data_IF_828826958340
#
_entry.id   IF_828826958340
#
_cell.length_a   1.000
_cell.length_b   1.000
_cell.length_c   1.000
_cell.angle_alpha   90.00
_cell.angle_beta   90.00
_cell.angle_gamma   90.00
#
_symmetry.space_group_name_H-M   'P 1'
#
loop_
_entity.id
_entity.type
_entity.pdbx_description
1 polymer ?
#
# COMPACT_ATOMS: atom_id res chain seq x y z
N UNK A 1 17.18 -21.86 -1.45
CA UNK A 1 16.99 -20.58 -1.59
C UNK A 1 17.23 -20.32 -0.39
N UNK A 2 17.88 -19.04 0.15
CA UNK A 2 18.22 -18.27 0.78
C UNK A 2 16.48 -17.88 1.52
N UNK A 3 16.38 -18.46 2.98
CA UNK A 3 14.92 -17.77 3.31
C UNK A 3 14.97 -16.49 3.41
N UNK A 4 14.21 -16.06 2.54
CA UNK A 4 13.78 -14.43 2.66
C UNK A 4 13.04 -13.61 3.73
N UNK A 5 13.43 -13.22 4.44
CA UNK A 5 12.84 -12.96 5.75
C UNK A 5 12.00 -10.95 5.22
N UNK A 6 11.39 -10.65 6.44
CA UNK A 6 10.41 -9.29 6.02
C UNK A 6 11.25 -8.72 5.69
N UNK A 7 12.41 -8.37 5.79
CA UNK A 7 13.49 -7.18 5.60
C UNK A 7 14.38 -7.03 4.33
N UNK A 8 14.12 -8.34 3.72
CA UNK A 8 14.69 -8.67 2.30
C UNK A 8 13.11 -8.19 1.32
N UNK A 9 12.06 -8.14 1.81
CA UNK A 9 10.92 -7.84 1.21
C UNK A 9 10.54 -6.59 1.51
N UNK A 10 10.97 -5.90 2.36
CA UNK A 10 10.44 -4.51 2.37
C UNK A 10 11.44 -3.76 1.85
N UNK A 11 12.83 -4.24 1.44
CA UNK A 11 13.88 -3.56 0.72
C UNK A 11 13.62 -3.92 -1.04
N UNK A 12 13.11 -5.30 -1.43
CA UNK A 12 12.84 -5.13 -2.87
C UNK A 12 11.46 -4.25 -3.02
N UNK A 13 10.24 -4.07 -1.94
CA UNK A 13 9.05 -3.70 -2.37
C UNK A 13 9.70 -1.83 -2.46
N UNK A 14 10.13 -1.35 -1.74
CA UNK A 14 11.07 -0.34 -1.38
C UNK A 14 11.86 0.40 -2.63
N UNK A 15 12.68 -0.75 -3.11
CA UNK A 15 13.38 -0.42 -4.52
C UNK A 15 12.57 -0.43 -5.83
N UNK A 16 11.73 -1.30 -5.79
CA UNK A 16 10.69 -0.87 -6.83
C UNK A 16 10.00 0.53 -6.73
N UNK A 17 9.68 0.81 -6.22
CA UNK A 17 8.82 2.39 -5.43
C UNK A 17 9.73 3.44 -5.66
N UNK A 18 11.45 3.30 -4.96
CA UNK A 18 12.07 4.30 -5.69
C UNK A 18 12.36 4.85 -7.58
N UNK A 19 11.59 3.71 -7.86
CA UNK A 19 12.22 3.28 -9.67
C UNK A 19 11.27 3.56 -10.03
N UNK A 20 9.75 3.60 -9.53
CA UNK A 20 8.31 4.32 -9.95
C UNK A 20 7.91 3.33 -10.49
N UNK A 21 8.51 1.93 -10.46
CA UNK A 21 7.67 0.70 -11.07
C UNK A 21 6.73 0.27 -9.61
N UNK A 22 5.69 0.76 -9.77
CA UNK A 22 4.61 0.30 -8.55
C UNK A 22 4.35 -1.15 -8.93
N UNK A 23 4.18 -1.33 -10.05
CA UNK A 23 3.39 -2.59 -10.35
C UNK A 23 4.28 -3.90 -10.19
N UNK A 24 5.53 -3.92 -9.91
CA UNK A 24 6.51 -4.66 -9.60
C UNK A 24 5.96 -4.58 -7.94
N UNK A 25 6.20 -3.23 -7.19
CA UNK A 25 6.03 -3.49 -6.25
C UNK A 25 5.28 -4.02 -5.26
N UNK A 26 3.94 -4.02 -6.25
CA UNK A 26 2.58 -4.47 -6.13
C UNK A 26 2.66 -5.95 -5.88
N UNK A 27 3.48 -6.87 -7.43
CA UNK A 27 3.44 -8.15 -7.08
C UNK A 27 4.48 -8.76 -6.28
N UNK A 28 5.34 -7.97 -5.85
CA UNK A 28 6.38 -8.55 -4.19
C UNK A 28 5.39 -8.39 -3.05
N UNK A 29 4.60 -7.26 -3.12
CA UNK A 29 3.62 -7.48 -2.17
C UNK A 29 2.54 -8.13 -1.90
N UNK A 30 1.82 -8.52 -2.68
CA UNK A 30 1.62 -9.68 -3.39
C UNK A 30 2.18 -11.37 -2.86
N UNK A 31 3.49 -11.16 -3.68
CA UNK A 31 4.14 -13.05 -2.94
C UNK A 31 4.72 -12.75 -1.34
N UNK A 32 5.05 -11.69 -0.90
CA UNK A 32 5.19 -11.34 0.24
C UNK A 32 3.92 -11.64 0.90
N UNK A 33 2.61 -11.42 0.55
CA UNK A 33 1.18 -11.89 1.64
C UNK A 33 1.48 -13.79 1.28
N UNK A 34 1.81 -14.12 0.19
CA UNK A 34 1.14 -15.38 -0.39
C UNK A 34 2.15 -16.82 0.92
N UNK A 35 3.10 -16.31 1.27
CA UNK A 35 4.03 -16.74 1.89
C UNK A 35 3.73 -16.67 3.40
N UNK A 36 2.86 -15.46 3.83
CA UNK A 36 2.29 -15.53 5.28
C UNK A 36 3.16 -14.80 5.94
N UNK A 37 4.16 -13.87 5.08
CA UNK A 37 4.84 -12.64 6.23
C UNK A 37 3.82 -11.69 6.08
N UNK A 38 4.26 -11.15 7.33
CA UNK A 38 3.19 -9.74 7.36
C UNK A 38 3.35 -8.88 6.96
N UNK A 39 2.24 -7.58 6.32
CA UNK A 39 3.13 -6.75 5.69
C UNK A 39 3.14 -5.71 6.64
N UNK A 40 4.24 -4.74 6.44
CA UNK A 40 3.68 -3.35 7.57
C UNK A 40 3.80 -2.32 6.73
N UNK A 41 2.70 -1.67 7.60
CA UNK A 41 2.08 -0.17 7.57
C UNK A 41 2.86 0.73 6.91
N UNK A 42 4.20 0.54 7.20
CA UNK A 42 5.47 1.55 6.40
C UNK A 42 5.45 1.32 4.82
N UNK A 43 5.26 0.06 4.64
CA UNK A 43 5.22 -0.84 3.35
C UNK A 43 4.28 -0.02 2.36
N UNK A 44 2.76 -0.08 3.04
CA UNK A 44 1.83 0.37 2.25
C UNK A 44 1.62 1.46 2.51
N UNK A 45 2.22 2.27 3.18
CA UNK A 45 2.36 3.83 3.11
C UNK A 45 2.77 4.15 2.08
N UNK A 46 4.20 3.78 2.11
CA UNK A 46 5.25 3.57 1.26
C UNK A 46 4.69 3.99 -0.72
N UNK A 47 3.79 3.05 -0.58
CA UNK A 47 3.75 2.55 -2.18
C UNK A 47 2.52 3.41 -2.17
N UNK A 48 1.59 3.51 -1.34
CA UNK A 48 0.42 4.88 -1.34
C UNK A 48 0.85 5.93 -2.01
N UNK A 49 2.31 6.76 -1.52
CA UNK A 49 2.79 7.87 -1.55
C UNK A 49 3.30 8.25 -3.02
N UNK A 50 3.99 6.67 -3.30
CA UNK A 50 4.92 6.53 -5.00
C UNK A 50 3.16 6.27 -5.90
N UNK A 51 2.25 5.97 -6.14
CA UNK A 51 1.41 5.48 -6.91
C UNK A 51 0.44 7.26 -6.85
N UNK A 52 0.20 8.02 -5.93
CA UNK A 52 -0.04 9.36 -5.99
C UNK A 52 1.33 10.47 -6.45
N UNK A 53 2.12 10.30 -6.76
CA UNK A 53 3.13 11.01 -6.58
C UNK A 53 3.37 11.13 -8.63
N UNK A 54 3.10 9.20 -8.57
CA UNK A 54 2.55 9.10 -10.22
C UNK A 54 1.91 9.38 -10.71
N UNK A 55 0.70 9.87 -10.32
CA UNK A 55 -0.55 9.94 -10.95
C UNK A 55 -1.08 8.29 -11.30
N UNK A 56 -0.52 7.08 -11.12
CA UNK A 56 -0.93 5.78 -11.11
C UNK A 56 -2.13 5.36 -10.27
N UNK A 57 -3.78 6.06 -10.95
CA UNK A 57 -4.65 5.90 -9.96
C UNK A 57 -5.58 4.28 -10.01
N UNK A 58 -4.68 3.66 -10.98
CA UNK A 58 -5.20 2.06 -10.94
C UNK A 58 -4.10 1.11 -9.91
N UNK A 59 -3.03 1.91 -9.70
CA UNK A 59 -2.37 1.04 -8.42
C UNK A 59 -2.71 2.00 -7.50
N UNK A 60 -2.65 2.65 -7.60
CA UNK A 60 -3.32 3.50 -5.93
C UNK A 60 -4.41 2.49 -5.62
N UNK A 61 -5.81 2.89 -6.23
CA UNK A 61 -7.24 2.10 -5.90
C UNK A 61 -6.74 0.68 -5.24
N UNK A 62 -5.80 -0.23 -6.00
CA UNK A 62 -5.33 -1.56 -5.66
C UNK A 62 -4.99 -1.71 -3.87
N UNK A 63 -3.94 -0.71 -3.82
CA UNK A 63 -3.20 -0.41 -2.60
C UNK A 63 -4.16 0.12 -1.52
N UNK A 64 -5.05 1.28 -2.00
CA UNK A 64 -6.37 1.54 -1.00
C UNK A 64 -7.33 0.29 -0.94
N UNK A 65 -7.82 -0.37 -1.56
CA UNK A 65 -8.62 -1.14 -0.84
C UNK A 65 -7.98 -2.38 -0.39
N UNK A 66 -6.54 -2.40 -0.33
CA UNK A 66 -5.90 -3.77 -0.05
C UNK A 66 -6.10 -3.00 1.79
N UNK A 67 -5.33 -1.65 1.66
CA UNK A 67 -5.26 -1.17 3.01
C UNK A 67 -6.57 -1.26 3.97
N UNK A 68 -7.97 -1.15 3.39
CA UNK A 68 -9.21 -1.18 3.98
C UNK A 68 -9.94 -2.51 4.33
N UNK A 69 -9.26 -3.48 3.33
CA UNK A 69 -10.03 -5.21 3.39
C UNK A 69 -8.94 -5.20 4.80
N UNK A 70 -7.76 -5.27 4.91
CA UNK A 70 -7.00 -5.36 6.17
C UNK A 70 -6.68 -4.74 7.56
N UNK A 71 -7.56 -3.90 7.20
CA UNK A 71 -7.55 -2.48 8.69
C UNK A 71 -6.78 -1.85 8.41
N UNK A 72 -5.58 -1.68 7.75
CA UNK A 72 -4.51 -0.75 8.22
C UNK A 72 -5.10 0.71 7.82
N UNK A 73 -6.26 0.84 7.03
CA UNK A 73 -7.26 2.19 7.49
C UNK A 73 -7.05 2.52 8.75
N UNK A 74 -6.52 2.19 9.65
CA UNK A 74 -6.81 2.24 11.02
C UNK A 74 -5.41 2.96 11.68
N UNK A 75 -4.56 2.66 10.46
CA UNK A 75 -2.98 2.87 11.23
C UNK A 75 -2.57 4.37 10.90
N UNK A 76 -1.96 5.03 11.70
CA UNK A 76 -2.13 6.65 11.65
C UNK A 76 -0.90 6.90 9.80
N UNK A 77 0.07 6.05 9.95
CA UNK A 77 0.74 6.19 8.97
C UNK A 77 0.19 6.03 7.44
N UNK A 78 -0.49 5.01 7.45
CA UNK A 78 -1.35 4.38 6.50
C UNK A 78 -2.45 5.43 6.01
N UNK A 79 -3.04 6.13 6.88
CA UNK A 79 -4.53 6.82 7.09
C UNK A 79 -3.99 7.95 6.56
N UNK A 80 -2.98 8.72 6.79
CA UNK A 80 -2.31 9.67 6.50
C UNK A 80 -2.62 9.89 4.71
N UNK A 81 -1.60 8.70 4.29
CA UNK A 81 -1.27 8.42 2.90
C UNK A 81 -2.78 8.33 2.17
N UNK A 82 -3.74 7.61 2.84
CA UNK A 82 -5.48 7.79 2.10
C UNK A 82 -5.62 8.77 2.14
N UNK A 83 -5.78 9.60 2.86
CA UNK A 83 -6.21 11.32 2.96
C UNK A 83 -5.63 11.98 1.52
N UNK A 84 -4.53 11.59 1.48
CA UNK A 84 -3.23 13.09 0.37
C UNK A 84 -3.92 11.86 -0.90
N UNK A 85 -4.10 10.70 -1.03
CA UNK A 85 -4.46 9.77 -2.23
C UNK A 85 -6.02 9.98 -2.47
N UNK A 86 -6.76 9.86 -1.69
CA UNK A 86 -8.08 10.04 -1.51
C UNK A 86 -8.32 11.68 -2.01
N UNK A 87 -7.55 12.38 -1.70
CA UNK A 87 -7.57 14.47 -2.65
C UNK A 87 -7.56 14.26 -4.07
N UNK A 88 -6.24 13.52 -4.05
CA UNK A 88 -5.83 13.73 -5.08
C UNK A 88 -6.57 13.30 -6.60
N UNK A 89 -6.79 11.84 -6.18
CA UNK A 89 -7.54 11.02 -7.24
C UNK A 89 -9.20 11.52 -7.19
N UNK A 90 -10.00 12.49 -6.32
CA UNK A 90 -11.15 12.28 -5.81
C UNK A 90 -11.91 11.66 -5.61
N UNK A 91 -11.48 10.44 -4.63
CA UNK A 91 -11.96 9.60 -4.34
C UNK A 91 -12.96 9.69 -2.84
N UNK A 92 -14.41 9.84 -2.91
CA UNK A 92 -14.94 10.09 -2.06
C UNK A 92 -14.46 9.47 -1.00
N UNK A 93 -14.42 9.89 0.67
CA UNK A 93 -13.80 9.37 1.90
C UNK A 93 -14.95 9.00 2.34
N UNK A 94 -15.11 7.26 2.35
CA UNK A 94 -15.87 6.70 2.85
C UNK A 94 -16.15 6.81 4.61
N UNK A 95 -16.74 7.60 4.42
CA UNK A 95 -17.72 7.94 5.97
C UNK A 95 -17.94 6.58 6.75
N UNK A 96 -16.81 6.15 7.91
CA UNK A 96 -17.47 4.97 8.92
C UNK A 96 -18.84 5.10 8.50
N UNK A 97 -19.75 3.97 7.66
CA UNK A 97 -21.24 3.63 8.49
C UNK A 97 -20.56 2.59 9.56
N UNK A 98 -20.35 3.70 10.62
CA UNK A 98 -21.02 2.82 12.00
C UNK A 98 -22.58 3.22 12.33
N UNK A 99 -23.00 2.30 11.75
CA UNK A 99 -24.58 1.82 11.84
C UNK A 99 -24.93 2.52 13.74
N UNK A 100 -25.92 2.67 13.71
CA UNK A 100 -26.46 3.53 14.66
C UNK A 100 -26.29 2.59 15.84
#
# INVERSE_FOLDING_TARGET
>A
MPIRDRGSWNAMIYGYCQSGNVAEALAVLHEMSLEGVNIDPVTIASILLVCTQLDDTVSGMLIHLYAIKHGLEFDLFVSNNLINMDAKFGIPRHAPQVFD
#
